data_IF_181018338215
#
_entry.id   IF_181018338215
#
_cell.length_a   1.000
_cell.length_b   1.000
_cell.length_c   1.000
_cell.angle_alpha   90.00
_cell.angle_beta   90.00
_cell.angle_gamma   90.00
#
_symmetry.space_group_name_H-M   'P 1'
#
loop_
_entity.id
_entity.type
_entity.pdbx_description
1 polymer ?
#
# COMPACT_ATOMS: atom_id res chain seq x y z
N UNK A 1 -13.66 -28.24 -0.98
CA UNK A 1 -13.50 -27.59 -2.52
C UNK A 1 -12.28 -26.91 -1.83
N UNK A 2 -11.41 -26.49 -2.90
CA UNK A 2 -9.86 -26.17 -2.28
C UNK A 2 -9.82 -24.69 -2.79
N UNK A 3 -9.93 -23.83 -1.73
CA UNK A 3 -9.93 -22.22 -1.87
C UNK A 3 -8.32 -22.00 -2.00
N UNK A 4 -8.28 -20.43 -2.70
CA UNK A 4 -7.25 -19.86 -2.77
C UNK A 4 -7.20 -18.30 -2.62
N UNK A 5 -6.17 -18.12 -1.60
CA UNK A 5 -6.78 -16.55 -0.97
C UNK A 5 -5.52 -15.77 -1.75
N UNK A 6 -6.03 -14.39 -1.93
CA UNK A 6 -5.27 -13.56 -2.42
C UNK A 6 -5.49 -12.19 -1.85
N UNK A 7 -3.94 -11.12 -2.13
CA UNK A 7 -4.46 -9.73 -1.96
C UNK A 7 -3.84 -8.79 -3.09
N UNK A 8 -4.26 -7.64 -3.20
CA UNK A 8 -4.08 -6.69 -3.78
C UNK A 8 -4.70 -5.30 -4.02
N UNK A 9 -4.25 -4.37 -4.51
CA UNK A 9 -5.43 -3.12 -4.89
C UNK A 9 -6.65 -3.38 -5.30
N UNK A 10 -7.94 -2.51 -4.59
CA UNK A 10 -8.89 -2.69 -4.89
C UNK A 10 -9.22 -3.06 -6.22
N UNK A 11 -10.37 -3.91 -6.93
CA UNK A 11 -10.69 -3.95 -7.74
C UNK A 11 -12.26 -4.30 -7.55
N UNK A 12 -13.14 -3.31 -8.29
CA UNK A 12 -14.36 -3.23 -8.22
C UNK A 12 -15.01 -4.28 -9.18
N UNK A 13 -14.63 -4.54 -10.00
CA UNK A 13 -14.90 -6.08 -11.02
C UNK A 13 -14.51 -7.21 -10.21
N UNK A 14 -13.98 -7.32 -9.24
CA UNK A 14 -13.78 -8.78 -9.06
C UNK A 14 -14.98 -9.61 -8.58
N UNK A 15 -15.82 -8.80 -8.68
CA UNK A 15 -17.48 -9.63 -8.21
C UNK A 15 -17.94 -10.69 -9.73
N UNK A 16 -16.71 -9.89 -10.70
CA UNK A 16 -16.98 -11.23 -11.93
C UNK A 16 -16.75 -12.41 -11.74
N UNK A 17 -16.05 -12.96 -10.93
CA UNK A 17 -15.50 -14.30 -10.70
C UNK A 17 -16.68 -14.58 -9.50
N UNK A 18 -17.63 -15.44 -10.19
CA UNK A 18 -19.04 -15.74 -9.70
C UNK A 18 -18.53 -16.53 -7.95
N UNK A 19 -16.90 -17.13 -7.70
CA UNK A 19 -16.60 -17.82 -6.79
C UNK A 19 -15.68 -17.14 -5.58
N UNK A 20 -15.73 -15.76 -6.13
CA UNK A 20 -14.88 -14.46 -5.01
C UNK A 20 -15.95 -14.35 -4.04
N UNK A 21 -14.93 -14.19 -2.51
CA UNK A 21 -15.75 -14.10 -1.73
C UNK A 21 -14.95 -13.03 -1.07
N UNK A 22 -15.32 -11.63 -0.85
CA UNK A 22 -14.05 -10.56 -0.05
C UNK A 22 -14.36 -11.19 1.06
N UNK A 23 -12.47 -10.76 1.74
CA UNK A 23 -13.20 -11.02 3.03
C UNK A 23 -12.63 -9.81 3.45
N UNK A 24 -12.00 -8.58 3.11
CA UNK A 24 -11.13 -7.54 3.36
C UNK A 24 -11.18 -6.39 2.28
N UNK A 25 -11.74 -5.08 2.47
CA UNK A 25 -11.73 -4.28 1.36
C UNK A 25 -12.05 -3.33 2.33
N UNK A 26 -10.84 -2.74 2.88
CA UNK A 26 -10.56 -1.19 3.49
C UNK A 26 -9.16 -0.53 3.03
N UNK A 27 -9.34 0.46 3.44
CA UNK A 27 -7.64 1.44 2.88
C UNK A 27 -7.30 1.11 1.30
N UNK A 28 -7.99 1.07 0.62
CA UNK A 28 -8.11 0.12 -0.65
C UNK A 28 -6.86 -0.40 -1.07
N UNK A 29 -7.05 -2.07 0.05
CA UNK A 29 -6.52 -3.10 0.10
C UNK A 29 -7.56 -3.92 -0.44
N UNK A 30 -7.98 -4.90 -1.16
CA UNK A 30 -8.87 -5.91 -0.79
C UNK A 30 -7.70 -6.82 -0.95
N UNK A 31 -8.70 -8.01 -0.18
CA UNK A 31 -8.52 -9.44 -0.13
C UNK A 31 -9.51 -10.00 -0.06
N UNK A 32 -9.13 -11.48 -1.22
CA UNK A 32 -10.55 -12.32 -1.29
C UNK A 32 -9.96 -13.69 -1.56
N UNK A 33 -10.77 -14.58 -1.41
CA UNK A 33 -10.84 -16.12 -1.03
C UNK A 33 -11.45 -16.68 -2.84
N UNK A 34 -11.06 -17.44 -3.96
CA UNK A 34 -11.37 -17.76 -5.04
C UNK A 34 -11.22 -19.40 -4.93
N UNK A 35 -12.27 -20.08 -5.74
CA UNK A 35 -12.08 -21.24 -5.71
C UNK A 35 -11.09 -21.45 -6.82
N UNK A 36 -9.83 -22.77 -6.85
CA UNK A 36 -8.71 -23.08 -7.46
C UNK A 36 -8.85 -23.09 -9.17
N UNK A 37 -9.97 -23.98 -9.21
CA UNK A 37 -10.69 -23.62 -10.93
C UNK A 37 -10.53 -22.60 -11.27
N UNK A 38 -10.91 -21.15 -10.83
CA UNK A 38 -11.38 -19.88 -11.47
C UNK A 38 -10.31 -19.26 -11.16
N UNK A 39 -9.30 -19.91 -10.80
CA UNK A 39 -7.67 -18.73 -10.26
C UNK A 39 -7.32 -17.66 -11.70
N UNK A 40 -7.36 -18.97 -12.81
CA UNK A 40 -6.84 -18.24 -14.16
C UNK A 40 -7.74 -16.99 -14.85
N UNK A 41 -9.00 -16.97 -13.91
CA UNK A 41 -9.98 -15.70 -14.26
C UNK A 41 -9.25 -14.39 -13.97
N UNK A 42 -8.48 -14.37 -13.02
CA UNK A 42 -8.32 -13.00 -12.02
C UNK A 42 -7.06 -12.66 -13.11
N UNK A 43 -6.43 -13.18 -14.51
CA UNK A 43 -5.87 -12.43 -15.44
C UNK A 43 -6.82 -11.77 -16.17
N UNK A 44 -8.08 -11.91 -16.13
CA UNK A 44 -8.98 -10.97 -16.90
C UNK A 44 -9.17 -9.57 -16.21
N UNK A 45 -9.15 -9.58 -14.56
CA UNK A 45 -8.74 -8.34 -14.24
C UNK A 45 -8.01 -7.17 -14.63
N UNK A 46 -8.23 -5.87 -14.22
CA UNK A 46 -7.32 -4.68 -14.51
C UNK A 46 -6.32 -4.61 -13.86
N UNK A 47 -6.40 -5.51 -12.59
CA UNK A 47 -5.75 -5.51 -11.41
C UNK A 47 -4.28 -6.34 -11.33
N UNK A 48 -3.59 -6.60 -10.45
CA UNK A 48 -2.47 -7.75 -10.35
C UNK A 48 -3.57 -8.16 -9.11
N UNK A 49 -3.14 -9.02 -8.69
CA UNK A 49 -3.49 -9.79 -7.45
C UNK A 49 -2.37 -10.98 -7.05
N UNK A 50 -1.47 -10.77 -5.59
CA UNK A 50 -0.70 -12.01 -5.17
C UNK A 50 -1.38 -13.10 -4.38
N UNK A 51 -1.00 -14.36 -4.35
CA UNK A 51 -1.30 -15.18 -3.93
C UNK A 51 -0.98 -15.74 -2.42
N UNK A 52 -1.83 -15.48 -1.33
CA UNK A 52 -1.08 -15.94 -0.06
C UNK A 52 -1.83 -16.78 0.64
N UNK A 53 -1.62 -16.90 1.80
CA UNK A 53 -1.68 -17.94 2.67
C UNK A 53 -2.72 -17.79 2.98
N UNK A 54 -3.68 -19.10 3.23
CA UNK A 54 -5.26 -19.09 4.24
C UNK A 54 -4.74 -18.26 5.47
N UNK A 55 -4.23 -18.46 6.62
CA UNK A 55 -3.48 -17.95 7.40
C UNK A 55 -3.33 -16.58 6.96
N UNK A 56 -3.20 -16.52 5.97
CA UNK A 56 -2.77 -14.82 5.96
C UNK A 56 -3.67 -13.96 5.77
N UNK A 57 -4.68 -14.81 4.76
CA UNK A 57 -5.86 -14.06 4.08
C UNK A 57 -7.05 -14.01 5.53
N UNK A 58 -7.33 -14.77 6.36
CA UNK A 58 -8.43 -14.62 7.42
C UNK A 58 -7.47 -14.88 7.94
N UNK A 59 -6.55 -14.70 9.08
CA UNK A 59 -6.26 -14.61 10.22
C UNK A 59 -5.67 -12.89 10.82
N UNK A 60 -4.45 -12.88 9.06
CA UNK A 60 -4.10 -11.56 9.34
C UNK A 60 -4.99 -10.41 9.27
N UNK A 61 -6.05 -10.27 8.18
CA UNK A 61 -7.06 -9.66 8.01
C UNK A 61 -7.88 -9.61 9.68
N UNK A 62 -8.39 -10.41 10.32
CA UNK A 62 -9.57 -10.83 11.61
C UNK A 62 -8.79 -10.13 12.72
N UNK A 63 -7.63 -9.81 12.71
CA UNK A 63 -6.27 -9.50 13.42
C UNK A 63 -6.12 -8.61 13.35
N UNK A 64 -5.87 -7.68 12.44
CA UNK A 64 -5.27 -6.34 12.18
C UNK A 64 -5.65 -5.60 13.22
N UNK A 65 -4.34 -4.84 13.41
CA UNK A 65 -4.06 -3.85 14.76
C UNK A 65 -4.42 -4.20 15.40
N UNK A 66 -4.59 -5.50 15.85
CA UNK A 66 -5.29 -6.34 17.47
C UNK A 66 -3.83 -6.02 18.44
N UNK A 67 -4.00 -5.63 19.47
CA UNK A 67 -2.70 -5.18 20.75
C UNK A 67 -3.08 -6.46 21.86
N UNK A 68 -4.25 -6.54 22.11
CA UNK A 68 -4.69 -7.78 23.29
C UNK A 68 -4.29 -9.02 22.88
N UNK A 69 -4.03 -9.62 23.89
CA UNK A 69 -3.30 -11.27 23.56
C UNK A 69 -4.85 -12.00 23.88
N UNK A 70 -5.79 -11.09 23.92
CA UNK A 70 -6.91 -11.90 24.69
C UNK A 70 -8.16 -11.58 23.87
N UNK A 71 -8.81 -12.59 22.84
CA UNK A 71 -10.29 -11.62 22.15
C UNK A 71 -11.31 -12.31 22.36
N UNK A 72 -12.81 -12.14 21.84
CA UNK A 72 -13.41 -12.84 21.59
C UNK A 72 -13.57 -13.43 20.16
N UNK A 73 -13.99 -14.63 20.37
CA UNK A 73 -14.30 -15.36 18.66
C UNK A 73 -15.39 -16.02 18.78
N UNK A 74 -16.26 -15.83 17.30
CA UNK A 74 -17.52 -16.68 17.44
C UNK A 74 -17.12 -17.84 17.29
N UNK A 75 -17.98 -18.90 17.42
CA UNK A 75 -18.48 -20.44 17.29
C UNK A 75 -17.85 -20.95 15.96
N UNK A 76 -17.86 -20.30 14.56
CA UNK A 76 -17.16 -20.40 13.39
C UNK A 76 -15.69 -20.46 13.63
N UNK A 77 -15.06 -19.64 14.34
CA UNK A 77 -13.88 -19.82 14.92
C UNK A 77 -13.09 -21.68 14.94
N UNK A 78 -12.47 -22.07 14.94
CA UNK A 78 -11.56 -23.19 14.97
C UNK A 78 -11.02 -23.12 16.31
N UNK A 79 -11.44 -22.32 16.77
CA UNK A 79 -10.16 -22.24 18.48
C UNK A 79 -11.16 -21.93 19.29
N UNK A 80 -12.58 -21.43 18.98
CA UNK A 80 -13.92 -21.69 19.99
C UNK A 80 -13.88 -23.00 20.70
N UNK A 81 -13.55 -23.89 20.33
CA UNK A 81 -13.65 -25.02 20.43
C UNK A 81 -12.40 -25.89 21.00
N UNK A 82 -11.04 -25.37 20.62
CA UNK A 82 -10.31 -25.54 21.31
C UNK A 82 -9.61 -25.49 22.45
N UNK A 83 -9.33 -26.15 23.48
CA UNK A 83 -9.43 -26.84 24.98
C UNK A 83 -7.74 -26.31 25.13
N UNK A 84 -7.34 -26.13 24.08
CA UNK A 84 -5.55 -25.27 24.05
C UNK A 84 -5.45 -23.69 24.37
N UNK A 85 -6.56 -23.31 23.36
CA UNK A 85 -6.82 -22.30 23.72
C UNK A 85 -7.72 -20.90 24.28
N UNK A 86 -9.27 -22.36 24.26
CA UNK A 86 -10.34 -21.97 24.92
C UNK A 86 -9.94 -21.46 26.07
N UNK A 87 -10.24 -20.42 26.36
CA UNK A 87 -10.42 -20.17 27.87
C UNK A 87 -11.77 -20.25 28.59
N UNK A 88 -12.92 -19.43 28.11
CA UNK A 88 -14.29 -19.04 28.68
C UNK A 88 -15.14 -18.65 27.75
N UNK A 89 -16.20 -19.64 27.75
CA UNK A 89 -17.73 -19.11 27.20
C UNK A 89 -18.41 -18.22 27.79
N UNK A 90 -18.68 -16.67 26.66
CA UNK A 90 -19.27 -15.49 27.43
C UNK A 90 -20.08 -15.03 26.62
N UNK A 91 -21.17 -14.96 26.59
CA UNK A 91 -22.49 -14.46 25.56
C UNK A 91 -22.50 -14.88 24.13
N UNK A 92 -22.09 -16.11 24.34
CA UNK A 92 -22.21 -17.01 23.02
C UNK A 92 -20.74 -16.77 22.15
N UNK A 93 -19.78 -16.51 22.74
CA UNK A 93 -18.82 -16.33 22.18
C UNK A 93 -17.85 -16.98 23.21
N UNK A 94 -16.32 -17.41 22.50
CA UNK A 94 -15.59 -17.70 23.62
C UNK A 94 -14.16 -16.87 22.98
N UNK A 95 -14.42 -16.70 24.68
CA UNK A 95 -12.66 -16.10 24.74
C UNK A 95 -11.58 -16.54 24.32
N UNK A 96 -10.56 -16.58 23.86
CA UNK A 96 -9.62 -17.12 23.38
C UNK A 96 -8.25 -16.31 23.98
N UNK A 97 -7.47 -16.97 24.36
CA UNK A 97 -5.50 -16.62 24.01
C UNK A 97 -5.06 -16.59 22.60
N UNK A 98 -4.98 -15.54 21.95
CA UNK A 98 -4.27 -15.72 20.79
C UNK A 98 -3.16 -16.56 20.35
N UNK A 99 -3.02 -16.99 19.77
CA UNK A 99 -1.46 -17.90 19.13
C UNK A 99 -1.01 -17.54 18.42
N UNK A 100 0.64 -17.23 18.15
CA UNK A 100 1.57 -16.71 17.73
C UNK A 100 1.63 -16.74 16.29
N UNK A 101 1.24 -17.98 15.68
CA UNK A 101 0.82 -17.66 14.32
C UNK A 101 -0.33 -16.79 14.04
N UNK A 102 -1.37 -16.55 14.48
CA UNK A 102 -2.13 -15.43 14.51
C UNK A 102 -1.80 -13.93 14.16
N UNK A 103 -0.70 -13.55 15.39
CA UNK A 103 0.31 -12.61 15.98
C UNK A 103 1.10 -12.06 14.41
N UNK A 104 1.57 -13.33 13.78
CA UNK A 104 2.47 -13.48 13.13
C UNK A 104 1.62 -13.07 11.31
N UNK A 105 1.05 -13.46 11.47
CA UNK A 105 -0.48 -13.46 10.57
C UNK A 105 -1.04 -12.17 10.44
N UNK A 106 -1.14 -11.63 11.54
CA UNK A 106 -1.19 -9.97 11.73
C UNK A 106 -0.78 -9.21 11.17
N UNK A 107 0.90 -9.15 11.79
CA UNK A 107 1.93 -8.63 11.14
C UNK A 107 2.33 -8.77 10.02
N UNK A 108 2.56 -9.64 9.58
CA UNK A 108 2.47 -10.05 7.76
C UNK A 108 1.47 -9.43 7.30
N UNK A 109 0.22 -9.65 7.44
CA UNK A 109 -0.65 -9.19 6.95
C UNK A 109 -0.49 -7.71 6.81
N UNK A 110 -0.70 -6.56 8.03
CA UNK A 110 -0.02 -5.04 7.85
C UNK A 110 1.07 -4.56 7.13
N UNK A 111 1.75 -5.61 7.11
CA UNK A 111 3.14 -5.14 6.34
C UNK A 111 3.28 -5.31 4.68
N UNK A 112 2.73 -6.37 4.11
CA UNK A 112 1.94 -6.37 3.12
C UNK A 112 0.95 -5.52 2.31
N UNK A 113 -0.06 -5.31 3.12
CA UNK A 113 -0.93 -4.27 3.00
C UNK A 113 -0.24 -2.63 2.95
N UNK A 114 0.80 -2.41 4.00
CA UNK A 114 1.24 -1.45 4.05
C UNK A 114 1.91 -0.89 2.47
N UNK A 115 3.06 -1.76 1.96
CA UNK A 115 3.32 -2.18 1.19
C UNK A 115 3.24 -1.60 -0.22
N UNK A 116 1.80 -2.59 -0.84
CA UNK A 116 1.24 -2.19 -1.58
C UNK A 116 0.55 -0.92 -1.92
N UNK A 117 0.05 -0.09 -0.49
CA UNK A 117 -0.51 1.39 -0.54
C UNK A 117 0.73 2.34 -0.68
N UNK A 118 1.67 2.12 -0.04
CA UNK A 118 2.78 2.63 0.07
C UNK A 118 3.39 2.94 -2.13
N UNK A 119 3.31 1.39 -2.66
CA UNK A 119 3.91 1.63 -4.27
C UNK A 119 2.95 2.44 -4.61
N UNK A 120 1.58 1.96 -4.59
CA UNK A 120 0.73 2.92 -5.19
C UNK A 120 0.76 4.10 -5.07
N UNK A 121 0.86 4.69 -4.00
CA UNK A 121 1.52 6.35 -4.02
C UNK A 121 2.31 6.73 -4.85
N UNK A 122 3.50 6.31 -4.48
CA UNK A 122 4.73 7.06 -4.75
C UNK A 122 4.55 6.58 -6.33
N UNK A 123 4.20 5.39 -7.10
CA UNK A 123 3.93 5.84 -8.62
C UNK A 123 2.88 6.26 -9.11
N UNK A 124 1.55 6.74 -8.10
CA UNK A 124 1.07 7.96 -8.38
C UNK A 124 1.62 9.44 -8.10
N UNK A 125 2.34 9.94 -7.56
CA UNK A 125 3.38 10.58 -7.64
C UNK A 125 4.73 10.61 -8.09
N UNK A 126 5.07 9.47 -8.99
CA UNK A 126 5.96 9.67 -10.23
C UNK A 126 4.98 9.49 -11.51
N UNK A 127 3.97 9.42 -11.69
CA UNK A 127 2.83 10.06 -12.78
C UNK A 127 2.54 11.05 -12.84
N UNK A 128 2.32 12.18 -11.81
CA UNK A 128 2.38 12.97 -11.65
C UNK A 128 3.39 14.01 -12.04
N UNK A 129 4.95 13.59 -12.14
CA UNK A 129 5.61 14.36 -12.56
C UNK A 129 5.80 14.08 -13.37
N UNK A 130 5.62 13.36 -14.20
CA UNK A 130 5.44 12.76 -15.72
C UNK A 130 4.36 13.59 -16.82
N UNK A 131 3.21 13.78 -15.97
CA UNK A 131 2.18 13.95 -16.73
C UNK A 131 2.32 15.68 -16.64
N UNK A 132 3.44 16.54 -16.51
CA UNK A 132 3.36 17.59 -16.76
C UNK A 132 3.94 18.30 -18.03
N UNK A 133 4.53 17.04 -18.46
CA UNK A 133 4.95 16.80 -20.03
C UNK A 133 4.06 16.37 -20.67
N UNK A 134 3.75 16.39 -22.47
CA UNK A 134 2.96 16.23 -23.12
C UNK A 134 3.07 14.60 -23.70
N UNK A 135 2.53 13.55 -23.87
CA UNK A 135 2.82 12.49 -24.40
C UNK A 135 3.91 12.48 -25.77
N UNK A 136 3.57 13.47 -26.68
CA UNK A 136 4.76 13.52 -27.58
C UNK A 136 6.41 14.24 -26.93
N UNK A 137 6.24 15.26 -25.91
CA UNK A 137 7.33 15.40 -25.70
C UNK A 137 7.95 14.25 -24.84
N UNK A 138 7.39 13.63 -23.92
CA UNK A 138 7.69 12.38 -23.27
C UNK A 138 8.32 11.41 -24.53
N UNK A 139 7.26 10.74 -25.94
CA UNK A 139 8.15 9.69 -26.29
C UNK A 139 9.41 10.53 -27.34
N UNK A 140 9.74 12.15 -27.16
CA UNK A 140 10.81 12.80 -28.08
C UNK A 140 11.96 12.98 -26.54
N UNK A 141 11.52 12.43 -25.23
CA UNK A 141 12.65 13.04 -24.43
C UNK A 141 13.72 12.15 -24.67
N UNK A 142 14.09 10.98 -24.84
CA UNK A 142 15.31 10.50 -25.20
C UNK A 142 16.24 10.69 -25.94
N UNK A 143 15.38 11.19 -27.66
CA UNK A 143 16.17 11.86 -28.54
C UNK A 143 16.46 12.95 -28.09
N UNK A 144 15.99 14.12 -27.36
CA UNK A 144 16.23 15.44 -27.01
C UNK A 144 17.61 14.88 -26.03
N UNK A 145 17.25 14.31 -24.99
CA UNK A 145 18.48 14.46 -24.58
C UNK A 145 19.58 13.85 -25.69
N UNK A 146 19.69 12.84 -26.38
CA UNK A 146 20.65 11.88 -26.54
C UNK A 146 21.28 13.55 -27.46
N UNK A 147 20.68 13.55 -28.52
CA UNK A 147 20.98 15.06 -29.13
C UNK A 147 21.14 16.12 -28.82
N UNK A 148 20.88 16.59 -27.23
CA UNK A 148 21.66 17.59 -26.60
C UNK A 148 22.87 17.04 -26.06
N UNK A 149 23.47 15.65 -26.00
CA UNK A 149 24.44 15.80 -25.86
C UNK A 149 25.84 15.50 -26.67
N UNK A 150 25.32 15.69 -28.12
CA UNK A 150 25.93 15.56 -29.61
C UNK A 150 25.59 16.54 -30.56
N UNK A 151 25.62 17.82 -30.23
CA UNK A 151 25.29 18.88 -31.15
C UNK A 151 25.94 18.85 -32.87
N UNK A 152 26.91 18.55 -32.79
CA UNK A 152 27.77 17.90 -34.03
C UNK A 152 27.25 17.05 -34.57
N UNK A 153 26.25 16.00 -34.29
CA UNK A 153 25.56 15.00 -35.31
C UNK A 153 24.38 14.97 -35.69
N UNK A 154 23.38 14.87 -36.34
CA UNK A 154 22.28 14.82 -36.36
C UNK A 154 21.04 14.97 -35.18
N UNK A 155 20.73 16.43 -35.49
CA UNK A 155 19.85 16.58 -34.35
C UNK A 155 18.11 17.23 -34.62
N UNK A 156 17.75 16.00 -35.66
CA UNK A 156 16.51 16.54 -35.96
C UNK A 156 15.31 16.69 -34.79
N UNK A 157 15.14 16.56 -33.63
CA UNK A 157 14.22 16.53 -32.61
C UNK A 157 14.63 18.52 -32.34
N UNK A 158 15.81 18.51 -31.69
CA UNK A 158 16.45 20.13 -31.41
C UNK A 158 16.51 21.10 -32.60
N UNK A 159 16.97 20.65 -33.95
CA UNK A 159 16.43 21.93 -35.15
C UNK A 159 15.28 22.02 -35.63
N UNK A 160 13.84 20.95 -35.08
CA UNK A 160 12.16 21.41 -35.40
C UNK A 160 12.13 22.54 -33.84
N UNK A 161 12.88 21.92 -33.05
CA UNK A 161 12.24 22.71 -32.25
C UNK A 161 12.95 24.84 -31.89
N UNK A 162 14.38 24.45 -32.10
CA UNK A 162 14.91 25.63 -33.26
C UNK A 162 13.92 26.54 -34.16
N UNK A 163 13.41 26.01 -35.25
CA UNK A 163 12.94 26.53 -35.75
C UNK A 163 11.40 26.93 -36.04
N UNK A 164 10.86 26.28 -34.55
CA UNK A 164 9.61 26.78 -34.66
C UNK A 164 9.96 27.88 -33.30
N UNK A 165 11.21 27.46 -32.38
CA UNK A 165 10.82 28.93 -31.45
C UNK A 165 11.70 30.23 -31.43
N UNK A 166 12.76 29.93 -32.48
CA UNK A 166 13.60 30.96 -33.09
C UNK A 166 15.07 30.90 -31.98
N UNK A 167 15.38 30.20 -31.10
CA UNK A 167 16.46 30.19 -30.21
C UNK A 167 17.60 29.43 -30.34
N UNK A 168 18.74 29.34 -29.90
CA UNK A 168 19.69 28.93 -30.37
C UNK A 168 19.86 27.36 -29.90
N UNK A 169 20.58 26.54 -30.67
CA UNK A 169 20.30 25.25 -30.70
C UNK A 169 20.62 24.53 -29.23
N UNK A 170 22.40 25.88 -28.43
CA UNK A 170 23.05 25.45 -27.29
C UNK A 170 22.51 25.78 -26.42
N UNK A 171 20.94 26.70 -26.28
CA UNK A 171 20.13 27.22 -25.71
C UNK A 171 19.01 26.09 -25.24
N UNK A 172 18.62 25.65 -26.16
CA UNK A 172 17.68 24.55 -26.19
C UNK A 172 18.46 23.30 -25.30
N UNK A 173 19.44 22.68 -25.91
CA UNK A 173 19.79 21.63 -25.34
C UNK A 173 20.50 21.41 -23.99
N UNK A 174 21.20 23.10 -23.66
CA UNK A 174 21.26 23.25 -22.41
C UNK A 174 20.28 23.09 -21.07
N UNK A 175 19.00 24.00 -22.00
CA UNK A 175 17.22 23.84 -21.38
C UNK A 175 16.94 22.26 -20.69
N UNK A 176 17.27 21.11 -22.34
CA UNK A 176 16.69 19.84 -22.40
C UNK A 176 17.56 19.52 -21.02
N UNK A 177 19.11 19.26 -21.34
CA UNK A 177 19.72 18.59 -20.15
C UNK A 177 19.56 19.05 -18.85
N UNK A 178 18.93 20.33 -18.31
CA UNK A 178 19.04 20.62 -16.92
C UNK A 178 17.79 20.35 -16.80
N UNK A 179 16.76 20.28 -17.28
CA UNK A 179 15.26 19.40 -16.74
C UNK A 179 15.62 18.13 -16.83
N UNK A 180 16.58 17.95 -17.55
CA UNK A 180 16.85 16.02 -17.21
C UNK A 180 17.38 15.63 -16.61
N UNK A 181 18.49 16.50 -15.80
CA UNK A 181 18.79 16.52 -14.23
C UNK A 181 17.72 16.55 -13.48
N UNK A 182 17.10 18.01 -13.10
CA UNK A 182 16.06 17.88 -12.27
C UNK A 182 14.85 16.85 -12.34
N UNK A 183 14.53 16.71 -13.25
CA UNK A 183 13.46 15.32 -13.46
C UNK A 183 14.36 14.01 -12.33
N UNK A 184 15.04 13.67 -13.18
CA UNK A 184 16.31 12.41 -12.46
C UNK A 184 16.16 12.81 -11.26
N UNK A 185 16.47 13.75 -10.45
CA UNK A 185 16.77 14.32 -9.09
C UNK A 185 15.51 13.65 -8.34
N UNK A 186 14.50 14.39 -9.02
CA UNK A 186 13.12 14.70 -8.48
C UNK A 186 12.55 12.77 -8.07
N UNK A 187 12.81 11.99 -9.21
CA UNK A 187 12.65 10.57 -9.18
C UNK A 187 13.38 9.63 -8.13
N UNK A 188 14.85 10.07 -8.21
CA UNK A 188 15.68 9.45 -6.92
C UNK A 188 15.50 9.54 -5.91
N UNK A 189 14.74 10.90 -5.24
CA UNK A 189 14.27 11.36 -4.23
C UNK A 189 12.77 10.52 -3.69
N UNK A 190 11.97 10.36 -4.72
CA UNK A 190 10.99 9.82 -4.71
C UNK A 190 10.95 8.51 -4.69
N UNK A 191 12.18 8.02 -5.09
CA UNK A 191 12.11 6.30 -4.94
C UNK A 191 12.88 6.30 -3.40
N UNK A 192 14.31 7.07 -3.06
CA UNK A 192 14.80 6.80 -1.91
C UNK A 192 13.82 6.71 -0.49
N UNK A 193 12.35 8.41 -0.78
CA UNK A 193 11.31 8.30 0.25
C UNK A 193 10.98 6.67 0.05
N UNK A 194 10.62 6.27 -0.90
CA UNK A 194 9.57 4.92 -0.78
C UNK A 194 10.57 4.19 -0.22
N UNK A 195 11.46 4.05 -0.21
CA UNK A 195 12.05 3.09 0.11
C UNK A 195 12.49 2.50 1.77
N UNK A 196 12.58 4.34 2.24
CA UNK A 196 12.68 4.54 3.65
C UNK A 196 11.70 4.06 4.11
N UNK A 197 10.40 4.22 4.05
CA UNK A 197 9.27 4.09 4.55
C UNK A 197 8.93 2.69 4.62
N UNK A 198 8.70 2.13 3.23
CA UNK A 198 9.54 0.49 3.33
C UNK A 198 10.00 -0.34 4.24
N UNK A 199 10.94 0.22 4.75
CA UNK A 199 12.24 -0.38 5.88
C UNK A 199 11.43 -0.20 7.07
N UNK A 200 11.13 1.16 7.24
CA UNK A 200 10.36 1.08 8.90
C UNK A 200 9.35 0.29 8.76
N UNK A 201 8.14 0.12 7.90
CA UNK A 201 7.37 -1.25 8.16
C UNK A 201 8.16 -2.70 8.54
N UNK A 202 8.94 -2.82 7.63
CA UNK A 202 9.39 -3.71 7.40
C UNK A 202 10.09 -4.55 9.02
N UNK A 203 10.90 -3.13 8.84
CA UNK A 203 11.53 -2.93 10.53
C UNK A 203 10.75 -3.68 11.77
N UNK A 204 9.91 -3.47 11.85
CA UNK A 204 8.80 -3.41 13.22
C UNK A 204 8.32 -4.75 13.20
N UNK A 205 8.97 -5.05 14.65
CA UNK A 205 8.38 -6.88 15.06
C UNK A 205 6.81 -6.86 15.69
N UNK A 206 6.53 -5.61 16.00
CA UNK A 206 4.79 -5.97 16.54
C UNK A 206 3.58 -5.70 15.75
N UNK A 207 2.44 -5.45 16.31
CA UNK A 207 1.49 -4.98 16.05
C UNK A 207 1.71 -3.48 16.31
N UNK A 208 2.02 -3.13 17.67
CA UNK A 208 1.89 -1.93 17.97
C UNK A 208 3.06 -0.77 17.18
N UNK A 209 3.88 -1.25 17.01
CA UNK A 209 4.93 -0.32 16.35
C UNK A 209 4.65 -0.33 14.87
N UNK A 210 3.41 -1.32 14.12
CA UNK A 210 2.89 -0.99 13.16
C UNK A 210 1.31 -0.39 12.84
N UNK A 211 0.86 0.07 14.19
CA UNK A 211 -0.43 0.96 14.37
C UNK A 211 0.41 2.20 14.30
N UNK A 212 1.70 2.51 15.08
CA UNK A 212 1.94 3.77 15.19
C UNK A 212 2.21 4.29 13.62
N UNK A 213 3.22 3.32 13.08
CA UNK A 213 3.04 3.79 11.56
C UNK A 213 1.77 3.92 10.72
N UNK A 214 1.17 3.27 10.85
CA UNK A 214 -0.17 3.19 10.22
C UNK A 214 -0.71 4.60 10.96
N UNK A 215 -0.99 5.00 11.48
CA UNK A 215 -1.39 6.10 12.19
C UNK A 215 -0.35 7.51 11.81
N UNK A 216 1.17 7.54 11.36
CA UNK A 216 1.75 8.19 11.28
C UNK A 216 1.51 8.53 9.20
N UNK A 217 1.71 7.19 8.63
CA UNK A 217 2.03 7.74 7.22
C UNK A 217 0.15 7.20 6.48
N UNK A 218 -0.64 7.15 6.94
CA UNK A 218 -1.73 6.36 6.54
C UNK A 218 -3.21 7.36 7.02
N UNK A 219 -3.06 7.90 8.42
CA UNK A 219 -3.82 8.62 9.05
C UNK A 219 -5.20 7.77 9.77
N UNK A 220 -4.65 6.21 10.40
CA UNK A 220 -5.18 5.05 10.39
C UNK A 220 -4.73 5.02 12.37
N UNK A 221 -5.74 5.92 12.89
CA UNK A 221 -5.98 5.73 14.51
C UNK A 221 -5.34 4.67 14.75
N UNK A 222 -4.48 4.15 15.46
CA UNK A 222 -4.20 3.55 16.98
C UNK A 222 -5.02 3.20 17.66
N UNK A 223 -5.17 1.69 17.98
CA UNK A 223 -6.21 1.25 19.25
C UNK A 223 -6.70 2.25 20.27
N UNK A 224 -7.69 2.58 20.95
CA UNK A 224 -7.88 3.37 21.80
C UNK A 224 -6.82 3.01 23.12
N UNK A 225 -6.90 1.79 23.30
CA UNK A 225 -6.09 1.02 24.83
C UNK A 225 -4.48 1.36 24.17
N UNK A 226 -4.04 1.49 22.89
CA UNK A 226 -2.99 2.12 22.97
C UNK A 226 -2.57 3.38 22.69
N UNK A 227 -3.65 4.17 22.25
CA UNK A 227 -3.72 5.60 22.19
C UNK A 227 -3.76 6.33 23.38
N UNK A 228 -4.61 5.55 24.92
CA UNK A 228 -4.17 6.15 25.86
C UNK A 228 -2.35 5.76 26.45
N UNK A 229 -1.65 4.26 25.92
CA UNK A 229 -0.25 4.86 26.34
C UNK A 229 0.48 5.47 25.76
N UNK A 230 -0.01 6.03 24.66
CA UNK A 230 0.87 6.99 24.00
C UNK A 230 0.72 8.09 24.48
N UNK A 231 -0.22 8.34 25.35
CA UNK A 231 -0.85 10.05 25.55
C UNK A 231 -1.80 10.63 24.95
N UNK A 232 -2.48 10.23 23.59
CA UNK A 232 -2.54 10.33 22.32
C UNK A 232 -4.20 10.56 22.71
N UNK A 233 -4.65 10.77 24.54
CA UNK A 233 -6.06 10.83 24.05
C UNK A 233 -6.58 12.31 24.98
N UNK A 234 -7.81 12.84 24.82
CA UNK A 234 -8.33 13.80 25.94
C UNK A 234 -9.21 14.01 26.22
N UNK A 235 -9.73 14.70 27.35
CA UNK A 235 -11.34 14.86 27.79
C UNK A 235 -12.27 16.02 26.86
N UNK A 236 -13.00 15.10 26.55
CA UNK A 236 -14.16 15.91 26.13
C UNK A 236 -15.47 15.67 26.96
N UNK A 237 -16.13 16.25 27.61
CA UNK A 237 -16.83 16.53 27.74
C UNK A 237 -17.43 14.65 29.40
N UNK A 238 -16.14 14.81 29.77
CA UNK A 238 -15.97 13.25 30.95
C UNK A 238 -15.53 11.81 30.23
N UNK A 239 -15.84 12.19 28.72
CA UNK A 239 -15.11 10.72 28.22
C UNK A 239 -13.84 11.34 27.61
N UNK A 240 -13.12 9.83 28.03
CA UNK A 240 -11.96 9.77 26.80
C UNK A 240 -11.41 9.51 25.76
N UNK A 241 -11.24 11.14 24.95
CA UNK A 241 -11.41 10.76 23.31
C UNK A 241 -9.93 10.86 22.78
N UNK A 242 -9.89 9.63 22.08
CA UNK A 242 -8.40 9.83 20.91
C UNK A 242 -8.23 11.33 20.03
N UNK A 243 -7.42 11.48 19.88
CA UNK A 243 -7.04 12.82 19.57
C UNK A 243 -7.62 12.34 17.95
N UNK A 244 -7.79 13.42 17.50
CA UNK A 244 -7.91 13.60 16.00
C UNK A 244 -6.73 12.91 14.77
N UNK A 245 -6.67 12.21 13.98
CA UNK A 245 -5.96 12.52 13.29
C UNK A 245 -6.11 12.76 11.83
N UNK A 246 -5.00 13.17 11.35
CA UNK A 246 -5.50 13.77 9.89
C UNK A 246 -5.61 12.89 9.04
N UNK A 247 -6.51 12.52 8.36
CA UNK A 247 -7.29 11.26 7.71
C UNK A 247 -5.81 11.68 6.11
N UNK A 248 -5.74 10.10 5.65
CA UNK A 248 -5.04 9.92 4.74
C UNK A 248 -3.06 9.69 4.32
N UNK A 249 -2.78 9.62 3.21
CA UNK A 249 -1.33 9.01 3.41
C UNK A 249 -0.31 10.20 3.14
N UNK A 250 0.15 10.41 4.19
CA UNK A 250 0.94 11.67 4.62
C UNK A 250 2.73 11.16 4.36
N UNK A 251 2.88 9.97 2.83
CA UNK A 251 4.01 9.83 2.41
C UNK A 251 4.14 10.63 1.16
#
# INVERSE_FOLDING_TARGET
>A
MKLKYYIGRRCDEIDWISTSNVIWNMFGVCVFSVQEKWARDLYTLPRSFEEISEDLGRWGTKHFGEIRAVVKVTDEDPLSEDDMYALEEKDGKTIIELPQERIDAAIEFMKVSAKLIIEDQYDRKFLTLKSRNSKLEQFLWEAQVRESNNLDGETPVIDSIVAAKGSKKEDVAAGILAGSADFKEKVVDLYADMLKVKQEFSSCATIKELNVLWQKYMGIPVPNDQAKELGEVHEEGDVLTVNAVDPGLKV
#
